data_IF_449775566959
#
_entry.id   IF_449775566959
#
_cell.length_a   1.000
_cell.length_b   1.000
_cell.length_c   1.000
_cell.angle_alpha   90.00
_cell.angle_beta   90.00
_cell.angle_gamma   90.00
#
_symmetry.space_group_name_H-M   'P 1'
#
loop_
_entity.id
_entity.type
_entity.pdbx_description
1 polymer ?
#
# COMPACT_ATOMS: atom_id res chain seq x y z
N UNK A 1 0.33 12.93 4.53
CA UNK A 1 0.30 11.18 5.22
C UNK A 1 0.56 10.47 4.02
N UNK A 2 -0.22 10.31 3.04
CA UNK A 2 0.06 9.59 1.82
C UNK A 2 1.28 9.79 0.87
N UNK A 3 1.52 10.90 0.11
CA UNK A 3 2.37 11.08 -0.25
C UNK A 3 3.95 11.28 0.26
N UNK A 4 3.90 12.09 1.02
CA UNK A 4 5.09 12.66 1.78
C UNK A 4 5.64 12.00 1.98
N UNK A 5 5.30 11.09 3.01
CA UNK A 5 6.50 9.80 3.73
C UNK A 5 6.48 9.05 2.71
N UNK A 6 6.08 8.61 1.52
CA UNK A 6 6.44 7.62 0.50
C UNK A 6 7.67 8.57 -0.07
N UNK A 7 7.37 9.81 -0.40
CA UNK A 7 8.48 10.28 -1.07
C UNK A 7 10.08 10.42 -0.54
N UNK A 8 9.60 10.75 0.83
CA UNK A 8 10.86 10.72 1.28
C UNK A 8 11.41 9.37 1.52
N UNK A 9 10.45 8.19 1.74
CA UNK A 9 11.21 7.28 1.51
C UNK A 9 12.02 6.62 0.32
N UNK A 10 11.45 6.80 -0.38
CA UNK A 10 11.76 6.86 -1.86
C UNK A 10 13.12 7.68 -1.86
N UNK A 11 12.80 9.23 -1.34
CA UNK A 11 14.46 9.67 -1.64
C UNK A 11 15.91 9.22 -0.85
N UNK A 12 15.65 8.46 0.42
CA UNK A 12 16.39 7.99 1.12
C UNK A 12 16.77 6.16 0.38
N UNK A 13 15.82 5.97 -0.28
CA UNK A 13 16.24 4.79 -1.27
C UNK A 13 17.48 5.64 -2.27
N UNK A 14 16.74 6.61 -2.93
CA UNK A 14 17.36 6.77 -3.97
C UNK A 14 19.19 7.78 -3.46
N UNK A 15 19.29 7.90 -2.26
CA UNK A 15 20.03 8.20 -1.72
C UNK A 15 20.94 6.88 -1.14
N UNK A 16 20.71 6.19 -0.66
CA UNK A 16 21.63 5.40 0.04
C UNK A 16 21.64 4.03 -1.12
N UNK A 17 20.91 3.58 -1.71
CA UNK A 17 21.14 2.65 -2.61
C UNK A 17 22.02 2.20 -3.41
N UNK A 18 22.07 3.35 -4.46
CA UNK A 18 23.48 3.74 -5.26
C UNK A 18 25.14 3.39 -4.80
N UNK A 19 24.69 4.17 -3.66
CA UNK A 19 26.34 4.25 -2.49
C UNK A 19 26.84 2.79 -1.99
N UNK A 20 25.58 2.09 -1.60
CA UNK A 20 25.59 1.16 -0.55
C UNK A 20 25.74 -0.35 -1.40
N UNK A 21 24.67 0.02 -2.60
CA UNK A 21 24.39 -1.51 -3.48
C UNK A 21 24.96 -0.86 -4.68
N UNK A 22 25.63 -0.40 -5.47
CA UNK A 22 25.63 -0.01 -6.85
C UNK A 22 25.18 -0.02 -7.58
N UNK A 23 23.34 -0.09 -7.59
CA UNK A 23 22.76 0.61 -8.00
C UNK A 23 23.22 1.87 -9.04
N UNK A 24 22.34 1.94 -9.86
CA UNK A 24 22.24 3.10 -10.53
C UNK A 24 21.03 3.94 -10.56
N UNK A 25 20.54 5.31 -10.34
CA UNK A 25 19.61 6.22 -9.87
C UNK A 25 18.44 5.72 -10.36
N UNK A 26 18.06 5.25 -11.48
CA UNK A 26 16.78 4.83 -12.40
C UNK A 26 16.65 3.40 -11.18
N UNK A 27 17.76 2.44 -10.92
CA UNK A 27 17.33 0.84 -10.66
C UNK A 27 16.86 1.22 -8.83
N UNK A 28 17.55 2.61 -8.39
CA UNK A 28 16.86 3.04 -7.30
C UNK A 28 15.93 3.34 -6.97
N UNK A 29 15.40 4.33 -7.96
CA UNK A 29 13.72 4.60 -7.62
C UNK A 29 12.81 3.56 -8.31
N UNK A 30 13.14 2.24 -8.53
CA UNK A 30 12.25 1.39 -9.20
C UNK A 30 12.32 0.74 -7.89
N UNK A 31 13.84 0.03 -7.02
CA UNK A 31 13.59 -0.30 -5.60
C UNK A 31 13.13 0.34 -4.81
N UNK A 32 12.95 1.46 -4.74
CA UNK A 32 12.39 2.38 -3.88
C UNK A 32 11.21 2.86 -3.71
N UNK A 33 10.42 2.35 -4.94
CA UNK A 33 9.35 2.79 -5.09
C UNK A 33 8.69 0.81 -4.81
N UNK A 34 9.38 0.00 -4.99
CA UNK A 34 8.92 -1.29 -4.49
C UNK A 34 8.93 -0.77 -3.25
N UNK A 35 10.02 -0.69 -2.35
CA UNK A 35 9.93 -0.51 -1.04
C UNK A 35 8.83 0.49 -0.26
N UNK A 36 8.69 1.22 -1.15
CA UNK A 36 8.16 2.69 -0.34
C UNK A 36 6.16 2.38 0.50
N UNK A 37 5.62 1.17 -0.73
CA UNK A 37 4.27 1.04 -0.02
C UNK A 37 4.54 0.66 1.48
N UNK A 38 3.15 0.77 2.10
CA UNK A 38 2.72 -0.06 3.06
C UNK A 38 1.84 -1.05 3.42
N UNK A 39 1.83 -2.11 3.75
CA UNK A 39 1.09 -3.54 4.02
C UNK A 39 -0.33 -3.24 4.46
N UNK A 40 -1.53 -2.94 3.81
CA UNK A 40 -2.49 -2.90 4.30
C UNK A 40 -2.94 -4.40 5.44
N UNK A 41 -2.37 -5.61 5.06
CA UNK A 41 -2.40 -6.29 5.31
C UNK A 41 -2.25 -6.75 6.68
N UNK A 42 -1.25 -6.28 7.51
CA UNK A 42 -0.59 -5.82 8.68
C UNK A 42 -1.52 -4.63 9.32
N UNK A 43 -1.35 -3.50 8.48
CA UNK A 43 -1.83 -2.46 9.16
C UNK A 43 -3.49 -2.25 9.35
N UNK A 44 -4.12 -2.93 8.57
CA UNK A 44 -5.37 -2.92 8.61
C UNK A 44 -6.72 -3.49 9.34
N UNK A 45 -6.02 -4.62 9.99
CA UNK A 45 -6.48 -5.20 11.30
C UNK A 45 -6.35 -4.66 12.21
N UNK A 46 -5.49 -4.23 12.25
CA UNK A 46 -4.53 -3.52 13.62
C UNK A 46 -5.67 -2.61 14.08
N UNK A 47 -5.92 -1.25 13.18
CA UNK A 47 -6.71 -0.11 13.00
C UNK A 47 -7.64 -0.54 13.21
N UNK A 48 -8.34 -1.45 12.53
CA UNK A 48 -9.92 -1.57 12.89
C UNK A 48 -10.03 -1.89 14.27
N UNK A 49 -9.16 -2.84 14.98
CA UNK A 49 -9.55 -3.01 16.24
C UNK A 49 -8.87 -2.02 17.31
N UNK A 50 -8.06 -1.31 16.88
CA UNK A 50 -7.82 0.11 17.64
C UNK A 50 -9.17 1.06 17.42
N UNK A 51 -10.22 1.04 16.48
CA UNK A 51 -11.17 1.64 16.19
C UNK A 51 -12.28 0.72 17.24
N UNK A 52 -12.68 0.07 17.20
CA UNK A 52 -13.21 -0.47 17.85
C UNK A 52 -13.09 -0.79 19.41
N UNK A 53 -12.08 -0.91 19.87
CA UNK A 53 -11.25 -0.32 21.46
C UNK A 53 -11.47 1.02 21.65
N UNK A 54 -11.65 1.83 20.31
CA UNK A 54 -11.59 3.20 21.32
C UNK A 54 -10.45 3.87 21.29
N UNK A 55 -9.25 3.46 20.75
CA UNK A 55 -7.82 3.83 21.05
C UNK A 55 -7.42 5.05 19.79
N UNK A 56 -6.70 6.26 20.06
CA UNK A 56 -6.65 7.20 19.11
C UNK A 56 -7.61 7.48 18.28
N UNK A 57 -8.96 7.29 18.15
CA UNK A 57 -10.08 7.69 17.49
C UNK A 57 -10.75 8.69 17.62
N UNK A 58 -10.29 9.48 18.70
CA UNK A 58 -11.25 11.25 18.78
C UNK A 58 -10.03 12.10 18.21
N UNK A 59 -8.54 11.80 17.72
CA UNK A 59 -7.51 12.46 17.51
C UNK A 59 -7.59 11.86 15.35
N UNK A 60 -8.67 10.76 15.59
CA UNK A 60 -8.61 10.60 13.77
C UNK A 60 -7.16 9.28 13.68
N UNK A 61 -6.71 9.31 14.58
CA UNK A 61 -5.20 8.44 13.85
C UNK A 61 -5.84 6.84 13.59
N UNK A 62 -6.45 6.36 13.98
CA UNK A 62 -6.96 4.75 13.39
C UNK A 62 -7.43 4.87 11.56
N UNK A 63 -7.82 5.90 11.22
CA UNK A 63 -8.42 6.29 10.06
C UNK A 63 -7.52 7.32 9.45
N UNK A 64 -6.79 8.06 9.80
CA UNK A 64 -6.17 8.65 8.98
C UNK A 64 -4.64 7.81 8.69
N UNK A 65 -4.30 6.64 9.60
CA UNK A 65 -3.16 5.96 9.08
C UNK A 65 -4.20 4.95 7.76
N UNK A 66 -5.20 4.18 7.90
CA UNK A 66 -5.81 3.11 7.22
C UNK A 66 -5.99 4.02 5.68
N UNK A 67 -6.93 5.30 5.90
CA UNK A 67 -7.12 6.42 4.97
C UNK A 67 -5.33 6.43 3.56
N UNK A 68 -4.47 6.73 4.77
CA UNK A 68 -3.06 7.33 4.05
C UNK A 68 -2.62 5.58 3.43
N UNK A 69 -2.56 4.80 3.72
CA UNK A 69 -2.09 3.30 3.50
C UNK A 69 -2.31 2.91 2.40
N UNK A 70 -3.78 3.44 1.89
CA UNK A 70 -4.50 2.72 0.72
C UNK A 70 -4.02 3.32 -0.58
N UNK A 71 -3.99 5.44 0.03
CA UNK A 71 -3.89 5.94 -1.13
C UNK A 71 -2.08 6.10 -1.41
N UNK A 72 -1.41 5.47 -0.32
CA UNK A 72 0.17 5.27 -0.16
C UNK A 72 0.70 4.34 -1.05
N UNK A 73 0.13 3.40 -1.41
CA UNK A 73 0.56 2.19 -1.99
C UNK A 73 -0.03 2.16 -3.87
N UNK A 74 -1.28 3.02 -3.95
CA UNK A 74 -1.79 3.72 -5.24
C UNK A 74 -0.32 4.27 -6.04
N UNK A 75 -0.14 5.16 -5.00
CA UNK A 75 1.08 6.74 -5.92
C UNK A 75 1.88 5.99 -6.15
N UNK A 76 2.75 4.68 -4.79
CA UNK A 76 3.72 4.24 -4.72
C UNK A 76 3.63 3.13 -5.96
N UNK A 77 2.65 2.27 -6.85
CA UNK A 77 2.82 1.48 -8.26
C UNK A 77 2.61 2.64 -9.43
N UNK A 78 1.98 3.83 -9.00
CA UNK A 78 2.30 4.04 -10.54
C UNK A 78 3.39 4.78 -10.55
N UNK A 79 4.24 5.66 -9.57
CA UNK A 79 5.67 5.40 -9.65
C UNK A 79 6.80 4.09 -9.92
N UNK A 80 6.12 3.12 -9.31
CA UNK A 80 7.11 1.89 -9.96
C UNK A 80 7.12 1.60 -11.59
N UNK A 81 5.22 1.52 -12.22
CA UNK A 81 5.31 1.43 -13.09
C UNK A 81 6.42 2.61 -14.19
N UNK A 82 5.70 3.96 -14.04
CA UNK A 82 6.58 4.97 -14.38
C UNK A 82 8.23 4.59 -14.53
N UNK A 83 9.19 4.49 -13.53
CA UNK A 83 10.55 4.06 -13.53
C UNK A 83 11.14 2.90 -14.34
N UNK A 84 9.99 1.86 -14.06
CA UNK A 84 10.07 0.18 -15.07
C UNK A 84 10.09 0.50 -16.32
N UNK A 85 8.84 1.66 -16.78
CA UNK A 85 8.88 1.94 -17.85
C UNK A 85 10.32 2.82 -18.75
N UNK A 86 10.42 3.69 -18.02
CA UNK A 86 11.97 4.10 -18.22
C UNK A 86 12.97 3.29 -18.59
N UNK A 87 13.26 2.46 -17.70
CA UNK A 87 14.23 1.05 -17.88
C UNK A 87 13.81 0.47 -18.73
N UNK A 88 12.70 0.43 -19.39
CA UNK A 88 12.37 -0.42 -20.77
C UNK A 88 13.08 0.20 -22.04
N UNK A 89 13.41 1.62 -22.03
CA UNK A 89 13.80 2.10 -23.38
C UNK A 89 12.68 3.32 -23.34
N UNK A 90 11.49 3.25 -22.88
CA UNK A 90 10.42 4.06 -23.17
C UNK A 90 10.88 5.53 -21.94
N UNK A 91 11.49 6.39 -22.70
CA UNK A 91 11.94 7.42 -22.92
C UNK A 91 10.96 8.14 -21.27
N UNK A 92 11.73 9.35 -20.19
CA UNK A 92 11.27 10.18 -19.02
C UNK A 92 10.75 11.29 -20.15
N UNK A 93 9.31 11.01 -20.24
CA UNK A 93 8.42 12.17 -21.37
C UNK A 93 8.02 12.95 -19.85
N UNK A 94 7.67 14.76 -20.19
CA UNK A 94 7.23 15.10 -18.75
C UNK A 94 5.55 15.20 -19.44
N UNK A 95 5.22 14.33 -20.66
CA UNK A 95 3.53 13.73 -20.65
C UNK A 95 3.23 12.82 -20.04
N UNK A 96 3.92 11.40 -19.68
CA UNK A 96 4.18 10.53 -18.63
C UNK A 96 3.66 11.05 -17.18
N UNK A 97 4.98 12.53 -16.59
CA UNK A 97 4.54 13.00 -15.40
C UNK A 97 3.37 13.08 -14.85
N UNK A 98 2.33 14.25 -16.40
CA UNK A 98 1.33 14.39 -16.10
C UNK A 98 0.20 13.62 -16.32
N UNK A 99 0.55 12.25 -17.13
CA UNK A 99 -0.36 11.00 -17.15
C UNK A 99 -0.29 10.59 -15.49
N UNK A 100 0.52 10.56 -14.47
CA UNK A 100 0.35 10.14 -13.45
C UNK A 100 -1.19 10.62 -12.95
N UNK A 101 -1.23 12.22 -11.99
CA UNK A 101 -2.95 12.44 -11.82
C UNK A 101 -3.63 12.20 -12.64
N UNK A 102 -3.66 12.26 -13.95
CA UNK A 102 -4.84 11.94 -15.07
C UNK A 102 -5.55 10.87 -14.95
N UNK A 103 -4.26 9.85 -14.72
CA UNK A 103 -4.75 8.24 -14.47
C UNK A 103 -5.46 7.55 -13.58
N UNK A 104 -4.65 8.32 -12.11
CA UNK A 104 -5.69 8.58 -10.78
C UNK A 104 -6.76 8.79 -11.11
N UNK A 105 -7.08 10.40 -11.62
CA UNK A 105 -8.54 10.74 -11.62
C UNK A 105 -9.31 9.75 -12.77
N UNK A 106 -9.19 9.43 -13.41
CA UNK A 106 -9.63 8.32 -14.67
C UNK A 106 -10.01 7.01 -13.54
N UNK A 107 -9.06 6.53 -13.34
CA UNK A 107 -9.26 5.11 -12.26
C UNK A 107 -10.26 5.48 -11.23
N UNK A 108 -10.54 6.60 -10.71
CA UNK A 108 -11.37 6.97 -9.49
C UNK A 108 -12.64 7.18 -10.73
N UNK A 109 -12.93 7.74 -11.70
CA UNK A 109 -14.10 8.14 -11.80
C UNK A 109 -14.76 6.78 -12.76
N UNK A 110 -13.89 6.26 -13.47
CA UNK A 110 -14.03 4.81 -13.89
C UNK A 110 -14.21 3.18 -13.03
N UNK A 111 -13.90 3.67 -11.73
CA UNK A 111 -14.35 2.87 -10.51
C UNK A 111 -15.16 3.21 -10.18
N UNK A 112 -15.54 4.51 -9.56
CA UNK A 112 -16.95 4.75 -9.03
C UNK A 112 -17.78 4.47 -10.23
N UNK A 113 -17.69 4.79 -11.22
CA UNK A 113 -18.92 4.60 -12.23
C UNK A 113 -19.44 3.42 -11.96
N UNK A 114 -18.09 2.06 -12.28
CA UNK A 114 -18.98 1.12 -12.34
C UNK A 114 -19.19 0.39 -11.12
N UNK A 115 -18.82 0.59 -9.74
CA UNK A 115 -19.53 0.45 -8.80
C UNK A 115 -20.66 0.91 -8.01
N UNK A 116 -20.86 1.98 -8.64
CA UNK A 116 -22.07 2.65 -8.64
C UNK A 116 -23.27 1.87 -9.65
N UNK A 117 -22.90 1.33 -10.80
CA UNK A 117 -23.37 0.42 -11.95
C UNK A 117 -23.82 -0.56 -11.29
N UNK A 118 -22.98 -0.68 -10.87
CA UNK A 118 -23.27 -2.49 -10.21
C UNK A 118 -23.99 -2.52 -9.07
N UNK A 119 -23.77 -1.36 -8.29
CA UNK A 119 -24.86 -1.26 -7.21
C UNK A 119 -26.38 -1.56 -7.89
N UNK A 120 -26.56 -0.48 -8.68
CA UNK A 120 -27.93 -0.73 -9.20
C UNK A 120 -28.21 -1.90 -9.75
N UNK A 121 -27.43 -2.76 -10.46
CA UNK A 121 -27.55 -3.79 -11.26
C UNK A 121 -28.02 -4.80 -9.85
N UNK A 122 -27.16 -4.79 -9.21
CA UNK A 122 -27.38 -5.99 -7.90
C UNK A 122 -28.57 -5.68 -7.02
N UNK A 123 -29.27 -4.60 -7.07
CA UNK A 123 -30.19 -4.02 -6.59
C UNK A 123 -31.52 -4.56 -7.56
N UNK A 124 -31.21 -4.12 -8.66
CA UNK A 124 -32.38 -4.97 -9.88
C UNK A 124 -32.52 -6.77 -10.18
N UNK A 125 -31.78 -6.91 -10.20
CA UNK A 125 -31.11 -8.45 -10.05
C UNK A 125 -31.01 -9.32 -8.69
N UNK A 126 -31.95 -10.22 -7.86
CA UNK A 126 -31.60 -11.07 -6.84
C UNK A 126 -30.37 -12.01 -7.43
N UNK A 127 -29.34 -12.10 -7.01
CA UNK A 127 -28.08 -12.99 -7.39
C UNK A 127 -27.53 -13.52 -5.58
N UNK A 128 -26.83 -14.59 -6.22
CA UNK A 128 -26.03 -15.13 -5.37
C UNK A 128 -24.72 -14.25 -4.95
N UNK A 129 -24.57 -14.08 -3.63
CA UNK A 129 -22.94 -13.08 -3.00
C UNK A 129 -21.98 -14.15 -4.11
N UNK A 130 -21.46 -15.21 -4.53
CA UNK A 130 -21.11 -15.92 -5.38
C UNK A 130 -20.94 -15.30 -6.52
N UNK A 131 -21.81 -15.15 -7.27
CA UNK A 131 -22.07 -14.64 -8.17
C UNK A 131 -21.42 -13.53 -8.60
N UNK A 132 -21.96 -12.41 -7.68
CA UNK A 132 -21.58 -11.02 -7.79
C UNK A 132 -20.27 -10.70 -7.22
N UNK A 133 -19.51 -11.71 -6.52
CA UNK A 133 -17.95 -11.44 -6.40
C UNK A 133 -17.52 -12.00 -7.73
N UNK A 134 -17.60 -13.29 -8.68
CA UNK A 134 -17.12 -13.57 -9.70
C UNK A 134 -17.57 -12.27 -10.90
N UNK A 135 -18.39 -11.66 -10.98
CA UNK A 135 -18.49 -10.71 -12.02
C UNK A 135 -17.44 -9.22 -11.48
N UNK A 136 -17.69 -9.20 -10.33
CA UNK A 136 -16.69 -7.87 -9.82
C UNK A 136 -15.00 -8.24 -9.78
N UNK A 137 -14.79 -9.80 -9.58
CA UNK A 137 -13.64 -10.12 -10.73
C UNK A 137 -13.28 -10.49 -11.71
N UNK A 138 -13.85 -10.83 -12.60
CA UNK A 138 -14.00 -10.54 -14.31
C UNK A 138 -14.07 -9.11 -14.35
N UNK A 139 -15.01 -8.03 -14.04
CA UNK A 139 -14.49 -6.83 -14.49
C UNK A 139 -13.27 -6.10 -13.44
N UNK A 140 -12.44 -6.62 -12.43
CA UNK A 140 -11.56 -6.34 -12.45
C UNK A 140 -10.27 -6.81 -13.35
N UNK A 141 -10.36 -8.06 -13.72
CA UNK A 141 -9.06 -8.41 -14.85
C UNK A 141 -9.51 -7.91 -16.01
N UNK A 142 -10.82 -7.73 -16.28
CA UNK A 142 -10.89 -6.95 -18.04
C UNK A 142 -10.62 -5.43 -17.99
N UNK A 143 -10.35 -5.02 -16.39
CA UNK A 143 -9.88 -3.00 -16.41
C UNK A 143 -8.51 -3.69 -16.70
N UNK A 144 -7.96 -4.81 -15.94
CA UNK A 144 -6.23 -5.23 -16.21
C UNK A 144 -5.70 -4.73 -17.63
N UNK A 145 -6.61 -5.99 -18.04
CA UNK A 145 -6.66 -6.13 -19.59
C UNK A 145 -6.11 -4.85 -20.43
N UNK A 146 -7.25 -4.34 -19.86
CA UNK A 146 -7.81 -3.30 -20.68
C UNK A 146 -7.00 -1.85 -20.78
N UNK A 147 -5.93 -1.74 -19.65
CA UNK A 147 -4.68 -1.05 -18.93
C UNK A 147 -3.75 -1.48 -19.43
N UNK A 148 -3.43 -2.48 -19.80
CA UNK A 148 -2.62 -2.84 -20.76
C UNK A 148 -2.26 -2.78 -22.09
N UNK A 149 -3.64 -3.11 -23.10
CA UNK A 149 -3.94 -3.13 -24.22
C UNK A 149 -3.81 -1.14 -24.97
N UNK A 150 -4.09 -0.09 -23.97
CA UNK A 150 -3.97 1.20 -23.94
C UNK A 150 -2.97 1.59 -24.24
N UNK A 151 -2.67 2.15 -25.78
CA UNK A 151 -1.72 2.03 -26.13
C UNK A 151 -2.14 4.18 -26.83
N UNK A 152 -3.22 4.56 -25.86
CA UNK A 152 -3.56 6.21 -26.06
C UNK A 152 -2.27 7.03 -25.41
N UNK A 153 -2.19 7.86 -24.93
CA UNK A 153 -1.59 9.14 -24.79
C UNK A 153 -2.24 9.12 -23.16
N UNK A 154 -3.27 9.15 -22.78
CA UNK A 154 -3.89 9.21 -21.77
C UNK A 154 -4.37 7.39 -21.55
N UNK A 155 -3.87 7.19 -20.48
CA UNK A 155 -4.30 5.54 -19.48
C UNK A 155 -5.16 5.97 -18.58
N UNK A 156 -5.44 4.94 -17.83
CA UNK A 156 -6.04 4.72 -16.60
C UNK A 156 -5.41 3.96 -15.50
N UNK A 157 -5.85 4.07 -14.54
CA UNK A 157 -5.29 2.75 -13.32
C UNK A 157 -5.88 1.84 -12.94
N UNK A 158 -6.16 0.70 -13.40
CA UNK A 158 -7.00 -0.16 -13.17
C UNK A 158 -7.13 -0.70 -11.72
N UNK A 159 -6.16 -0.65 -11.08
CA UNK A 159 -5.78 -0.97 -9.93
C UNK A 159 -6.80 -0.22 -8.81
N UNK A 160 -6.43 0.99 -9.06
CA UNK A 160 -6.74 2.15 -8.75
C UNK A 160 -8.78 2.15 -8.74
N UNK A 161 -8.90 2.11 -9.97
CA UNK A 161 -10.61 1.72 -10.71
C UNK A 161 -11.30 0.58 -9.91
N UNK A 162 -10.28 -0.72 -9.88
CA UNK A 162 -10.89 -1.89 -8.84
C UNK A 162 -11.41 -1.45 -7.66
N UNK A 163 -10.12 -0.75 -6.60
CA UNK A 163 -10.63 -0.13 -5.39
C UNK A 163 -11.62 0.74 -5.33
N UNK A 164 -12.07 1.56 -6.29
CA UNK A 164 -12.87 2.48 -6.40
C UNK A 164 -14.73 1.64 -6.96
N UNK A 165 -14.41 0.43 -7.37
CA UNK A 165 -15.52 0.07 -7.51
C UNK A 165 -16.16 -0.67 -5.91
N UNK A 166 -15.15 -0.89 -5.51
CA UNK A 166 -15.63 -1.29 -3.91
C UNK A 166 -15.81 -0.56 -3.30
N UNK A 167 -15.22 1.11 -3.15
CA UNK A 167 -16.35 2.32 -2.66
C UNK A 167 -17.27 2.74 -3.06
N UNK A 168 -17.59 2.45 -4.67
CA UNK A 168 -18.68 3.40 -5.15
C UNK A 168 -19.76 1.90 -4.64
N UNK A 169 -19.66 0.96 -4.60
CA UNK A 169 -20.72 -0.69 -4.13
C UNK A 169 -20.74 -0.29 -2.84
N UNK A 170 -19.87 0.04 -1.94
CA UNK A 170 -19.95 0.17 -0.27
C UNK A 170 -20.92 1.24 -0.23
N UNK A 171 -20.87 2.29 -0.88
CA UNK A 171 -21.22 3.91 -0.33
C UNK A 171 -23.04 4.16 -0.94
N UNK A 172 -23.23 2.98 -1.97
CA UNK A 172 -24.83 2.71 -2.44
C UNK A 172 -25.53 1.35 -1.75
N UNK A 173 -24.65 0.55 -1.66
CA UNK A 173 -25.25 -0.65 -0.90
C UNK A 173 -23.92 -1.42 0.33
N UNK A 174 -23.97 -0.90 1.31
CA UNK A 174 -23.22 -0.91 2.27
C UNK A 174 -23.59 -2.60 2.90
N UNK A 175 -24.33 -2.79 2.66
CA UNK A 175 -24.73 -4.58 3.17
C UNK A 175 -24.37 -5.77 2.44
N UNK A 176 -24.38 -5.21 1.02
CA UNK A 176 -23.75 -5.99 0.09
C UNK A 176 -22.12 -6.56 0.04
N UNK A 177 -21.82 -4.85 0.18
CA UNK A 177 -20.04 -4.66 0.27
C UNK A 177 -19.71 -5.44 1.57
N UNK A 178 -20.28 -5.11 2.53
CA UNK A 178 -19.63 -6.11 3.61
C UNK A 178 -20.08 -7.65 3.61
N UNK A 179 -20.98 -8.39 2.82
CA UNK A 179 -21.14 -9.64 2.84
C UNK A 179 -19.71 -9.90 1.43
N UNK A 180 -19.51 -9.50 0.71
CA UNK A 180 -18.83 -9.30 -0.43
C UNK A 180 -17.57 -9.59 0.24
N UNK A 181 -17.24 -8.31 1.04
CA UNK A 181 -16.19 -8.66 1.70
C UNK A 181 -15.48 -9.39 1.97
N UNK A 182 -16.79 -10.09 3.03
CA UNK A 182 -16.12 -11.15 3.59
C UNK A 182 -16.01 -12.60 2.94
N UNK A 183 -16.36 -12.35 1.81
CA UNK A 183 -16.07 -13.49 0.51
C UNK A 183 -15.02 -13.32 0.17
N UNK A 184 -14.12 -12.23 0.02
CA UNK A 184 -12.81 -11.97 -0.63
C UNK A 184 -12.27 -11.90 -0.01
N UNK A 185 -12.35 -12.39 1.46
CA UNK A 185 -11.88 -12.31 2.46
C UNK A 185 -11.01 -13.99 2.63
N UNK A 186 -12.10 -14.26 2.16
CA UNK A 186 -12.16 -16.23 1.78
C UNK A 186 -10.93 -16.50 0.37
N UNK A 187 -11.33 -15.53 0.00
CA UNK A 187 -10.52 -15.91 -2.00
C UNK A 187 -8.91 -15.32 -1.26
N UNK A 188 -8.76 -14.45 -0.70
CA UNK A 188 -7.73 -13.97 -0.01
C UNK A 188 -6.34 -15.10 0.60
N UNK A 189 -7.47 -15.99 1.44
CA UNK A 189 -6.64 -16.97 2.20
C UNK A 189 -5.63 -17.69 1.36
N UNK A 190 -6.57 -17.89 0.11
CA UNK A 190 -5.59 -18.98 -0.91
C UNK A 190 -4.62 -17.80 -1.61
N UNK A 191 -4.90 -16.86 -2.30
CA UNK A 191 -4.42 -16.02 -2.98
C UNK A 191 -2.93 -15.73 -2.04
N UNK A 192 -3.00 -15.70 -0.53
CA UNK A 192 -2.02 -14.65 0.42
C UNK A 192 -0.77 -16.19 -0.14
N UNK A 193 -1.27 -17.48 0.52
CA UNK A 193 -0.41 -18.33 0.54
C UNK A 193 0.27 -18.71 -1.19
N UNK A 194 -0.58 -18.45 -2.03
CA UNK A 194 0.79 -18.53 -3.03
C UNK A 194 1.65 -16.92 -3.66
N UNK A 195 0.99 -16.44 -3.03
CA UNK A 195 1.64 -14.78 -3.31
C UNK A 195 3.09 -15.01 -2.10
N UNK A 196 2.97 -15.30 -1.03
CA UNK A 196 4.14 -15.67 -0.21
C UNK A 196 4.72 -16.96 -0.62
N UNK A 197 4.76 -17.77 -0.57
CA UNK A 197 5.10 -19.03 -0.90
C UNK A 197 5.84 -18.88 -2.49
N UNK A 198 5.34 -18.25 -3.46
CA UNK A 198 5.74 -18.22 -5.12
C UNK A 198 6.81 -16.76 -4.63
N UNK A 199 6.60 -16.22 -3.99
CA UNK A 199 7.75 -14.89 -3.69
C UNK A 199 9.05 -15.49 -3.31
N UNK A 200 8.92 -16.72 -1.51
CA UNK A 200 10.03 -17.11 -1.00
C UNK A 200 11.00 -18.52 -2.01
N UNK A 201 10.05 -18.94 -3.23
CA UNK A 201 10.72 -19.82 -4.12
C UNK A 201 11.23 -18.85 -4.84
N UNK A 202 10.96 -17.70 -5.19
CA UNK A 202 12.18 -16.73 -6.36
C UNK A 202 13.44 -16.31 -5.86
N UNK A 203 13.58 -16.46 -4.49
CA UNK A 203 14.16 -15.61 -3.99
C UNK A 203 15.85 -16.90 -4.11
N UNK A 204 16.53 -16.03 -4.43
CA UNK A 204 18.13 -16.64 -4.63
C UNK A 204 18.95 -16.43 -3.07
N UNK A 205 18.81 -17.57 -2.39
CA UNK A 205 19.56 -17.82 -1.02
C UNK A 205 20.69 -16.76 -1.08
N UNK A 206 21.29 -17.85 -1.91
CA UNK A 206 22.94 -17.65 -2.16
C UNK A 206 23.08 -15.97 -2.33
N UNK A 207 22.62 -15.25 -2.84
CA UNK A 207 22.67 -14.21 -3.20
C UNK A 207 21.91 -12.85 -2.06
N UNK A 208 20.94 -13.42 -0.95
CA UNK A 208 20.69 -12.68 0.07
C UNK A 208 21.75 -12.97 1.25
N UNK A 209 22.36 -13.80 1.10
CA UNK A 209 23.48 -13.84 1.69
C UNK A 209 24.57 -13.04 1.73
N UNK A 210 25.00 -13.02 0.56
CA UNK A 210 25.92 -11.80 0.53
C UNK A 210 25.57 -10.07 0.20
N UNK A 211 24.58 -10.34 -0.14
CA UNK A 211 23.67 -8.40 -0.21
C UNK A 211 22.79 -8.43 1.45
N UNK A 212 22.60 -9.13 2.05
CA UNK A 212 21.43 -8.80 2.74
C UNK A 212 22.04 -7.86 4.18
N UNK A 213 22.94 -7.94 4.81
CA UNK A 213 23.76 -6.96 5.41
C UNK A 213 23.92 -5.37 4.84
N UNK A 214 24.01 -5.24 3.24
CA UNK A 214 23.97 -3.54 3.12
C UNK A 214 22.00 -3.50 3.07
N UNK A 215 21.46 -4.71 2.35
CA UNK A 215 20.49 -4.67 1.89
C UNK A 215 19.49 -4.39 3.44
N UNK A 216 19.83 -4.52 4.87
CA UNK A 216 19.35 -4.14 5.96
C UNK A 216 19.19 -3.14 6.28
N UNK A 217 20.97 -2.14 6.14
CA UNK A 217 21.22 -1.24 6.22
C UNK A 217 20.36 0.03 5.36
N UNK A 218 20.44 -0.24 4.07
CA UNK A 218 19.32 0.26 3.01
C UNK A 218 17.99 1.02 3.96
N UNK A 219 17.16 -0.67 4.11
CA UNK A 219 16.05 -0.67 4.73
C UNK A 219 15.75 0.44 5.79
N UNK A 220 16.90 -0.29 6.48
CA UNK A 220 16.61 0.85 7.57
C UNK A 220 16.78 1.98 7.69
N UNK A 221 17.76 2.42 7.13
CA UNK A 221 17.72 3.91 6.69
C UNK A 221 17.06 4.87 6.01
N UNK A 222 15.97 3.89 4.58
CA UNK A 222 14.83 4.34 4.06
C UNK A 222 13.84 4.76 5.10
N UNK A 223 13.59 3.98 5.85
CA UNK A 223 12.70 3.74 7.17
C UNK A 223 12.93 5.10 7.85
N UNK A 224 14.08 5.28 8.46
CA UNK A 224 13.96 6.60 9.15
C UNK A 224 13.54 8.32 8.06
N UNK A 225 13.88 7.92 6.80
CA UNK A 225 13.40 8.88 5.94
C UNK A 225 12.05 9.24 5.79
N UNK A 226 11.63 7.79 5.98
CA UNK A 226 9.86 7.77 6.21
C UNK A 226 9.45 8.28 7.23
N UNK A 227 9.68 8.18 8.16
CA UNK A 227 9.79 8.54 9.96
C UNK A 227 9.74 10.28 9.68
N UNK A 228 11.19 10.58 9.47
CA UNK A 228 10.87 12.24 9.16
C UNK A 228 10.11 12.43 7.90
N UNK A 229 9.40 12.17 7.18
CA UNK A 229 8.48 12.48 6.04
C UNK A 229 6.85 12.40 6.61
N UNK A 230 6.69 11.15 7.86
CA UNK A 230 5.71 11.50 8.35
C UNK A 230 5.31 12.48 9.78
N UNK A 231 6.55 12.71 9.89
CA UNK A 231 7.00 13.93 11.42
C UNK A 231 6.47 15.40 10.46
N UNK A 232 6.95 15.01 9.87
CA UNK A 232 6.77 16.53 8.58
C UNK A 232 5.50 16.84 8.19
N UNK A 233 4.22 15.50 8.06
CA UNK A 233 3.20 15.60 7.89
C UNK A 233 2.48 15.96 8.77
N UNK A 234 3.21 15.87 10.29
CA UNK A 234 2.59 15.72 11.50
C UNK A 234 2.46 16.94 12.43
N UNK A 235 3.78 18.08 11.51
CA UNK A 235 3.96 19.45 12.00
C UNK A 235 2.62 20.01 11.39
N UNK A 236 1.54 21.06 12.53
CA UNK A 236 0.21 21.53 12.18
C UNK A 236 -0.54 21.07 12.78
N UNK A 237 -0.75 19.02 12.99
CA UNK A 237 -1.87 18.50 13.84
C UNK A 237 -2.11 18.85 14.91
N UNK A 238 -2.92 18.44 15.66
CA UNK A 238 -3.17 18.34 16.86
C UNK A 238 -2.70 17.41 17.59
N UNK A 239 -2.33 16.27 17.07
CA UNK A 239 -1.27 15.01 17.09
C UNK A 239 -0.09 14.97 17.94
N UNK A 240 0.19 14.68 19.27
CA UNK A 240 1.46 15.09 19.89
C UNK A 240 2.17 14.35 20.39
N UNK A 241 3.62 14.00 20.63
CA UNK A 241 4.54 13.53 21.23
C UNK A 241 4.24 12.13 20.90
N UNK A 242 3.94 11.02 22.26
CA UNK A 242 4.02 9.76 22.06
C UNK A 242 3.02 8.97 20.86
N UNK A 243 1.27 10.16 20.38
CA UNK A 243 1.12 9.90 19.74
C UNK A 243 1.19 9.77 18.05
N UNK A 244 2.42 11.11 18.25
CA UNK A 244 3.55 10.80 16.55
C UNK A 244 4.45 9.74 16.48
N UNK A 245 4.78 9.11 17.79
CA UNK A 245 5.64 7.89 17.97
C UNK A 245 4.87 6.85 17.42
N UNK A 246 3.67 6.69 17.58
CA UNK A 246 2.71 5.76 17.44
C UNK A 246 2.50 5.60 15.58
N UNK A 247 2.52 6.85 15.24
CA UNK A 247 1.74 6.67 13.93
C UNK A 247 3.16 6.84 13.01
N UNK A 248 4.01 7.03 13.30
CA UNK A 248 5.74 6.65 12.63
C UNK A 248 5.86 5.39 12.87
N UNK A 249 5.53 4.68 13.75
CA UNK A 249 5.61 2.91 14.01
C UNK A 249 4.60 2.23 13.05
N UNK A 250 3.42 2.86 13.11
CA UNK A 250 2.43 2.19 12.48
C UNK A 250 2.53 2.31 10.80
N UNK A 251 3.36 3.00 10.32
CA UNK A 251 3.93 3.09 8.88
C UNK A 251 5.16 2.42 8.57
N UNK A 252 5.65 1.67 9.41
CA UNK A 252 6.78 0.83 9.27
C UNK A 252 6.37 -0.57 8.38
N UNK A 253 5.36 -0.82 8.82
CA UNK A 253 5.24 -2.27 8.11
C UNK A 253 5.00 -2.66 6.61
N UNK A 254 6.17 -3.15 6.13
CA UNK A 254 5.92 -3.90 4.42
C UNK A 254 5.76 -5.57 4.61
N UNK A 255 4.70 -5.68 3.33
CA UNK A 255 4.58 -6.77 2.96
C UNK A 255 4.03 -7.40 1.89
N UNK A 256 2.98 -6.85 1.92
CA UNK A 256 1.55 -7.41 0.50
C UNK A 256 2.10 -7.20 -0.71
N UNK A 257 2.35 -5.66 -1.06
CA UNK A 257 2.95 -5.03 -1.99
C UNK A 257 4.26 -5.51 -2.48
N UNK A 258 5.45 -5.40 -1.84
CA UNK A 258 6.29 -5.53 -1.82
C UNK A 258 6.89 -7.35 -2.64
N UNK A 259 5.70 -7.86 -1.88
CA UNK A 259 5.57 -9.53 -2.50
C UNK A 259 4.80 -9.79 -3.55
N UNK A 260 3.53 -8.90 -4.11
CA UNK A 260 3.12 -8.46 -5.19
C UNK A 260 4.49 -8.14 -6.69
N UNK A 261 4.99 -6.81 -6.30
CA UNK A 261 6.00 -6.11 -7.40
C UNK A 261 6.55 -6.22 -6.90
N UNK A 262 7.76 -7.32 -6.41
CA UNK A 262 8.96 -6.96 -5.96
C UNK A 262 9.92 -7.76 -6.75
N UNK A 263 9.19 -9.15 -7.44
CA UNK A 263 9.52 -10.50 -8.51
C UNK A 263 9.43 -9.44 -9.94
N UNK A 264 8.74 -8.12 -10.76
CA UNK A 264 8.63 -7.86 -11.72
C UNK A 264 9.79 -7.27 -12.16
N UNK A 265 10.68 -6.58 -11.59
CA UNK A 265 11.70 -6.17 -12.24
C UNK A 265 13.10 -7.48 -12.36
N UNK A 266 12.83 -8.62 -12.33
CA UNK A 266 13.87 -9.36 -12.00
C UNK A 266 12.77 -10.42 -13.39
N UNK A 267 11.75 -10.69 -13.68
CA UNK A 267 10.90 -11.23 -14.64
C UNK A 267 10.94 -10.28 -15.47
N UNK A 268 11.50 -9.24 -15.72
CA UNK A 268 11.26 -8.23 -17.00
C UNK A 268 12.99 -8.15 -17.37
N UNK A 269 13.89 -8.95 -16.54
CA UNK A 269 15.79 -9.36 -17.07
C UNK A 269 16.23 -7.65 -16.34
N UNK A 270 16.35 -6.64 -15.53
CA UNK A 270 17.03 -5.76 -15.22
C UNK A 270 17.87 -6.20 -14.56
N UNK A 271 19.38 -5.68 -14.82
CA UNK A 271 20.13 -5.85 -13.93
C UNK A 271 19.58 -5.88 -12.45
N UNK A 272 18.81 -5.28 -11.90
CA UNK A 272 18.58 -4.74 -10.42
C UNK A 272 17.54 -5.99 -9.57
N UNK A 273 17.49 -6.72 -11.18
CA UNK A 273 16.39 -7.79 -10.35
C UNK A 273 16.25 -8.58 -9.56
N UNK A 274 17.23 -9.30 -8.49
CA UNK A 274 17.61 -10.17 -8.18
C UNK A 274 18.11 -9.32 -6.64
N UNK A 275 18.33 -8.18 -6.88
CA UNK A 275 18.52 -7.09 -5.69
C UNK A 275 17.23 -6.50 -5.21
N UNK A 276 16.28 -5.96 -5.90
CA UNK A 276 15.17 -5.40 -5.71
C UNK A 276 14.24 -6.66 -5.16
N UNK A 277 14.30 -8.12 -5.63
CA UNK A 277 13.57 -9.20 -4.69
C UNK A 277 14.13 -9.26 -3.64
N UNK A 278 15.27 -9.52 -3.19
CA UNK A 278 16.18 -9.67 -2.42
C UNK A 278 15.58 -8.79 -0.94
N UNK A 279 16.12 -7.05 -1.23
CA UNK A 279 15.50 -6.21 -0.45
C UNK A 279 14.33 -6.44 -0.54
N UNK A 280 13.09 -6.99 -1.02
CA UNK A 280 11.48 -6.54 -1.05
C UNK A 280 11.72 -8.20 0.27
N UNK A 281 12.37 -9.23 -0.24
CA UNK A 281 11.89 -10.57 1.16
C UNK A 281 12.49 -9.88 2.16
N UNK A 282 13.73 -9.23 2.45
CA UNK A 282 14.07 -8.92 3.28
C UNK A 282 13.51 -7.73 4.33
N UNK A 283 12.93 -6.84 3.34
CA UNK A 283 11.74 -5.75 4.27
C UNK A 283 10.53 -6.64 4.79
N UNK A 284 9.79 -8.02 4.20
CA UNK A 284 8.75 -8.03 4.58
C UNK A 284 9.12 -8.94 6.08
N UNK A 285 10.23 -9.79 5.71
CA UNK A 285 10.68 -10.56 6.89
C UNK A 285 10.69 -9.57 8.36
N UNK A 286 11.87 -8.53 8.24
CA UNK A 286 12.05 -7.95 9.48
C UNK A 286 10.67 -7.10 9.98
N UNK A 287 10.46 -6.08 8.98
CA UNK A 287 9.13 -4.85 9.34
C UNK A 287 8.22 -5.13 9.49
N UNK A 288 7.34 -6.45 8.69
CA UNK A 288 6.38 -6.82 8.75
C UNK A 288 6.08 -7.42 10.65
N UNK A 289 6.90 -7.74 10.63
CA UNK A 289 6.79 -8.58 12.31
C UNK A 289 7.03 -7.56 13.43
N UNK A 290 8.01 -6.65 12.82
CA UNK A 290 8.52 -5.35 14.22
C UNK A 290 7.41 -4.46 14.01
N UNK A 291 6.51 -4.12 12.84
CA UNK A 291 5.82 -2.85 13.11
C UNK A 291 4.62 -3.28 13.62
N UNK A 292 3.94 -4.47 13.00
CA UNK A 292 3.40 -5.68 13.76
C UNK A 292 3.53 -5.43 15.61
N UNK A 293 4.36 -5.70 15.75
CA UNK A 293 4.65 -5.75 17.52
C UNK A 293 4.81 -4.59 17.80
N UNK A 294 5.53 -3.36 17.10
CA UNK A 294 5.37 -1.96 17.52
C UNK A 294 3.92 -1.48 17.81
N UNK A 295 3.14 -1.80 16.39
CA UNK A 295 1.83 -1.28 16.51
C UNK A 295 1.34 -1.88 18.59
N UNK A 296 0.97 -3.17 18.79
CA UNK A 296 0.61 -4.08 19.14
C UNK A 296 1.15 -3.79 20.51
N UNK A 297 2.07 -3.27 20.83
CA UNK A 297 3.03 -3.62 22.06
C UNK A 297 2.72 -1.37 22.39
N UNK A 298 2.44 -0.81 21.56
CA UNK A 298 2.63 0.86 22.04
C UNK A 298 0.96 1.47 21.71
N UNK A 299 0.23 1.04 21.35
CA UNK A 299 -1.10 1.51 20.84
C UNK A 299 -2.24 1.83 22.43
N UNK A 300 -1.84 0.58 23.32
CA UNK A 300 -2.00 1.03 25.00
C UNK A 300 -1.72 2.37 25.62
N UNK A 301 -0.13 2.30 25.64
CA UNK A 301 0.51 3.23 26.43
C UNK A 301 0.61 4.81 25.48
N UNK A 302 0.37 4.65 24.35
CA UNK A 302 0.68 5.94 23.43
C UNK A 302 -0.22 6.86 23.02
N UNK A 303 -1.93 5.66 22.58
CA UNK A 303 -2.84 6.48 22.45
C UNK A 303 -3.94 6.48 23.44
N UNK A 304 -4.39 7.86 23.80
CA UNK A 304 -5.61 7.63 24.39
C UNK A 304 -6.81 6.96 24.30
N UNK A 305 -7.42 5.99 25.28
CA UNK A 305 -8.71 5.94 24.71
C UNK A 305 -9.81 7.05 25.42
N UNK A 306 -10.92 6.68 24.37
CA UNK A 306 -12.04 7.18 24.33
C UNK A 306 -12.63 7.23 25.80
N UNK A 307 -13.10 6.43 26.26
CA UNK A 307 -13.43 6.14 27.85
C UNK A 307 -12.50 7.34 29.15
N UNK A 308 -11.14 6.82 28.47
CA UNK A 308 -10.36 7.98 29.83
C UNK A 308 -10.54 9.11 29.44
N UNK A 309 -10.45 9.49 28.22
CA UNK A 309 -10.80 11.02 28.32
C UNK A 309 -11.60 11.78 28.37
N UNK A 310 -13.23 10.83 28.19
CA UNK A 310 -14.60 11.38 28.88
C UNK A 310 -14.75 11.26 30.10
N UNK A 311 -13.50 10.23 31.16
CA UNK A 311 -14.00 10.08 32.46
C UNK A 311 -13.15 11.34 33.27
N UNK A 312 -11.77 12.26 32.54
CA UNK A 312 -10.73 13.15 32.64
C UNK A 312 -11.78 14.82 32.36
N UNK A 313 -12.97 14.04 31.68
CA UNK A 313 -13.26 15.71 31.29
C UNK A 313 -14.28 15.90 32.43
N UNK A 314 -15.10 15.17 32.87
CA UNK A 314 -15.97 15.43 33.83
C UNK A 314 -17.31 14.92 33.30
N UNK A 315 -17.82 14.20 31.74
CA UNK A 315 -18.75 14.10 31.49
C UNK A 315 -19.04 12.92 32.05
N UNK A 316 -19.62 12.11 32.86
CA UNK A 316 -20.36 11.89 33.38
C UNK A 316 -21.87 11.93 32.89
N UNK A 317 -22.33 10.51 32.14
CA UNK A 317 -24.09 10.40 31.85
C UNK A 317 -24.18 9.94 32.78
#
# INVERSE_FOLDING_TARGET
>A
MCFVPASFELLGMLLLAPKLMGLSVLEAAVMGAVLAAVSPAVVVPRMVKLMDEGYGVKEGIPQLILAGASVDDVYVIVLFSTFTGMMQGTGASVIRFINIPVSILFGIAIGLGIGVLLAYFFQKIHMRDTSKVLIILSISFLLIVLEDHLTTPITFSALIAVMFIGIGLQKKREVVANRLSAKYGKLWVAAEVFLFVLVGATVNIGYVGKVGIKALIVIAGALVFRMLGVLVCLLGTEIKGKERLFTMLAYTPKATVQAAIGGIPLSLGFACGESVLAVSVLAIVFTAPLGAFAIDLTYKKFLKNKKQKERRAGVDF
#
